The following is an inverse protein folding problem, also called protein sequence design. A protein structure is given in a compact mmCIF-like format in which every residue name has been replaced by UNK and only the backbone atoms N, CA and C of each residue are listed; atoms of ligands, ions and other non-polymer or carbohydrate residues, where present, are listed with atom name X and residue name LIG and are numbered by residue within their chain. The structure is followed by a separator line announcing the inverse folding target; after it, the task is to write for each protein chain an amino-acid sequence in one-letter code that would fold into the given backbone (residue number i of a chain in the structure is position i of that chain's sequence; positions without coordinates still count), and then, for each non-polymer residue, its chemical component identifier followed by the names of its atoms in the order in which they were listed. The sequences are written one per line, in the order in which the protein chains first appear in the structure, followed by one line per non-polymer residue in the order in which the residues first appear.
data_IF_823249221121
#
_entry.id   IF_823249221121
#
_cell.length_a   1.000
_cell.length_b   1.000
_cell.length_c   1.000
_cell.angle_alpha   90.00
_cell.angle_beta   90.00
_cell.angle_gamma   90.00
#
_symmetry.space_group_name_H-M   'P 1'
#
loop_
_entity.id
_entity.type
_entity.pdbx_description
1 polymer ?
#
# COMPACT_ATOMS: atom_id res chain seq x y z
N UNK A 1 -38.20 -51.52 35.28
CA UNK A 1 -37.90 -51.04 33.98
C UNK A 1 -38.89 -50.33 33.43
N UNK A 2 -38.38 -48.73 32.91
CA UNK A 2 -37.12 -48.04 32.04
C UNK A 2 -37.62 -46.52 32.68
N UNK A 3 -36.84 -45.51 33.18
CA UNK A 3 -36.42 -43.86 33.37
C UNK A 3 -35.09 -44.15 33.42
N UNK A 4 -34.60 -43.43 33.18
CA UNK A 4 -33.12 -42.32 33.31
C UNK A 4 -32.61 -42.14 31.76
N UNK A 5 -32.86 -41.26 31.21
CA UNK A 5 -31.66 -40.88 29.49
C UNK A 5 -32.28 -39.60 29.19
N UNK A 6 -32.89 -38.50 30.31
CA UNK A 6 -33.45 -37.63 30.35
C UNK A 6 -32.41 -35.98 30.53
N UNK A 7 -31.33 -36.08 31.23
CA UNK A 7 -30.67 -35.27 31.80
C UNK A 7 -29.36 -34.44 31.20
N UNK A 8 -29.32 -35.20 29.74
CA UNK A 8 -27.53 -34.53 29.56
C UNK A 8 -27.94 -33.33 28.63
N UNK A 9 -29.14 -33.96 28.21
CA UNK A 9 -29.18 -32.69 26.16
C UNK A 9 -29.45 -31.17 26.88
N UNK A 10 -29.27 -30.89 27.98
CA UNK A 10 -30.23 -29.79 28.59
C UNK A 10 -28.82 -28.41 28.79
N UNK A 11 -27.90 -29.37 29.55
CA UNK A 11 -26.56 -28.40 29.61
C UNK A 11 -25.45 -28.08 28.40
N UNK A 12 -25.68 -28.93 27.28
CA UNK A 12 -24.74 -28.28 26.35
C UNK A 12 -25.60 -27.58 25.60
N UNK A 13 -26.88 -27.74 25.43
CA UNK A 13 -27.82 -26.64 24.62
C UNK A 13 -27.69 -25.28 25.27
N UNK A 14 -27.59 -24.90 26.69
CA UNK A 14 -27.34 -24.01 27.75
C UNK A 14 -26.27 -23.12 27.55
N UNK A 15 -24.69 -23.86 27.60
CA UNK A 15 -23.68 -23.76 27.16
C UNK A 15 -23.58 -23.10 25.89
N UNK A 16 -24.14 -23.68 24.90
CA UNK A 16 -24.08 -23.02 23.84
C UNK A 16 -25.00 -21.98 23.63
N UNK A 17 -25.75 -21.87 24.03
CA UNK A 17 -26.54 -20.61 23.89
C UNK A 17 -25.85 -19.54 25.11
N UNK A 18 -24.93 -19.55 25.95
CA UNK A 18 -24.53 -18.71 26.81
C UNK A 18 -23.23 -18.40 25.91
N UNK A 19 -22.60 -19.27 25.66
CA UNK A 19 -21.36 -19.03 24.76
C UNK A 19 -22.22 -17.67 23.52
N UNK A 20 -22.83 -18.57 22.84
CA UNK A 20 -23.12 -17.29 21.87
C UNK A 20 -23.85 -15.96 22.45
N UNK A 21 -24.70 -15.92 23.67
CA UNK A 21 -25.02 -14.56 24.06
C UNK A 21 -23.91 -13.99 24.49
N UNK A 22 -22.83 -14.44 24.85
CA UNK A 22 -21.18 -13.98 25.69
C UNK A 22 -20.87 -12.97 24.21
N UNK A 23 -20.72 -14.13 23.37
CA UNK A 23 -19.78 -13.22 21.84
C UNK A 23 -20.97 -12.37 21.33
N UNK A 24 -21.92 -12.09 21.64
CA UNK A 24 -23.18 -11.01 20.97
C UNK A 24 -22.69 -10.09 22.05
N UNK A 25 -22.74 -10.36 23.40
CA UNK A 25 -22.78 -9.17 24.26
C UNK A 25 -21.77 -8.72 24.07
N UNK A 26 -20.37 -9.18 23.75
CA UNK A 26 -18.85 -8.68 23.36
C UNK A 26 -18.87 -8.14 22.23
N UNK A 27 -19.48 -8.61 21.22
CA UNK A 27 -19.82 -7.84 19.96
C UNK A 27 -20.18 -6.29 19.84
N UNK A 28 -21.57 -6.78 20.96
CA UNK A 28 -22.46 -5.34 21.04
C UNK A 28 -21.67 -4.20 21.53
N UNK A 29 -20.61 -4.80 22.71
CA UNK A 29 -19.88 -3.88 23.51
C UNK A 29 -18.54 -3.57 23.02
N UNK A 30 -18.34 -4.32 21.19
CA UNK A 30 -16.81 -4.32 21.38
C UNK A 30 -16.56 -2.60 20.44
N UNK A 31 -16.06 -2.00 21.53
CA UNK A 31 -15.50 -0.31 20.93
C UNK A 31 -14.08 -0.04 20.01
N UNK A 32 -14.15 -0.92 18.56
CA UNK A 32 -13.18 -1.01 17.43
C UNK A 32 -12.16 0.06 17.83
N UNK A 33 -12.63 1.96 17.66
CA UNK A 33 -11.89 2.75 17.85
C UNK A 33 -10.98 2.87 19.10
N UNK A 34 -11.36 2.62 20.35
CA UNK A 34 -10.75 2.31 21.49
C UNK A 34 -9.43 1.33 21.49
N UNK A 35 -10.01 0.26 20.62
CA UNK A 35 -9.49 -1.51 20.88
C UNK A 35 -7.57 -0.97 19.57
N UNK A 36 -8.35 -0.17 18.68
CA UNK A 36 -7.75 -0.13 17.66
C UNK A 36 -6.56 1.39 18.04
N UNK A 37 -7.27 2.19 18.72
CA UNK A 37 -6.32 3.63 19.25
C UNK A 37 -5.23 3.00 20.07
N UNK A 38 -5.59 1.80 21.30
CA UNK A 38 -4.61 1.47 22.36
C UNK A 38 -3.74 0.91 21.93
N UNK A 39 -4.32 0.04 20.70
CA UNK A 39 -2.79 -0.79 20.50
C UNK A 39 -1.75 -0.20 19.27
N UNK A 40 -2.24 0.28 18.33
CA UNK A 40 -1.97 1.30 17.41
C UNK A 40 -0.46 2.08 18.28
N UNK A 41 -0.97 2.79 19.52
CA UNK A 41 -0.36 4.24 20.35
C UNK A 41 0.61 2.82 21.36
N UNK A 42 0.45 1.45 21.26
CA UNK A 42 1.20 0.55 22.27
C UNK A 42 2.42 0.46 21.59
N UNK A 43 2.10 -0.17 19.89
CA UNK A 43 3.25 -0.72 18.96
C UNK A 43 3.96 0.70 18.38
N UNK A 44 3.18 1.37 18.41
CA UNK A 44 4.45 2.91 18.26
C UNK A 44 5.39 3.15 19.25
N UNK A 45 4.95 3.32 20.29
CA UNK A 45 5.52 3.47 21.98
C UNK A 45 6.80 2.28 21.64
N UNK A 46 6.41 1.00 21.24
CA UNK A 46 7.53 -0.19 21.58
C UNK A 46 8.23 -0.06 20.47
N UNK A 47 8.50 0.47 19.78
CA UNK A 47 9.08 0.66 18.44
C UNK A 47 8.73 -0.46 17.98
N UNK A 48 7.42 -1.38 17.67
CA UNK A 48 7.54 -3.14 17.90
C UNK A 48 7.57 -3.16 16.54
N UNK A 49 7.92 -2.22 14.75
CA UNK A 49 8.09 -2.41 13.63
C UNK A 49 9.14 -2.02 12.98
N UNK A 50 10.29 -1.88 14.53
CA UNK A 50 11.70 -1.04 13.62
C UNK A 50 12.56 -2.51 13.61
N UNK A 51 12.88 -2.77 12.89
CA UNK A 51 14.17 -4.13 12.66
C UNK A 51 15.28 -3.42 12.94
N UNK A 52 16.09 -3.95 14.03
CA UNK A 52 17.39 -4.55 13.96
C UNK A 52 18.45 -4.67 12.66
N UNK A 53 18.68 -3.78 11.94
CA UNK A 53 19.16 -4.05 10.64
C UNK A 53 20.87 -4.47 10.98
N UNK A 54 21.50 -4.47 11.71
CA UNK A 54 22.32 -5.32 12.21
C UNK A 54 22.07 -7.01 12.48
N UNK A 55 21.26 -7.65 12.77
CA UNK A 55 20.92 -8.94 13.07
C UNK A 55 20.82 -9.64 11.29
N UNK A 56 21.42 -10.18 10.37
CA UNK A 56 21.65 -10.38 9.44
C UNK A 56 21.01 -12.29 9.44
N UNK A 57 21.11 -12.53 10.55
CA UNK A 57 21.05 -13.96 10.63
C UNK A 57 19.51 -14.36 10.44
N UNK A 58 18.49 -13.65 11.03
CA UNK A 58 16.89 -14.12 10.67
C UNK A 58 16.31 -13.25 9.79
N UNK A 59 17.13 -12.39 8.95
CA UNK A 59 16.71 -10.72 8.03
C UNK A 59 15.73 -11.65 7.31
N UNK A 60 14.96 -10.58 7.20
CA UNK A 60 13.41 -10.98 6.24
C UNK A 60 12.60 -9.72 5.66
N UNK A 61 13.26 -9.61 4.05
CA UNK A 61 12.11 -8.08 3.62
C UNK A 61 11.26 -8.35 3.27
N UNK A 62 9.85 -7.95 3.80
CA UNK A 62 8.84 -8.46 3.34
C UNK A 62 8.09 -6.54 2.38
N UNK A 63 8.07 -6.84 1.29
CA UNK A 63 7.84 -5.31 0.31
C UNK A 63 6.05 -5.69 -0.22
N UNK A 64 5.60 -4.30 -0.09
CA UNK A 64 4.43 -3.90 -0.63
C UNK A 64 5.30 -2.51 -2.12
N UNK A 65 4.66 -3.03 -2.99
CA UNK A 65 4.60 -2.01 -3.74
C UNK A 65 3.96 -0.85 -3.52
N UNK A 66 4.85 0.36 -3.14
CA UNK A 66 4.55 1.40 -2.62
C UNK A 66 3.64 2.49 -3.40
N UNK A 67 2.46 3.12 -2.70
CA UNK A 67 1.39 3.87 -3.92
C UNK A 67 1.91 5.07 -4.32
N UNK A 68 0.85 5.55 -6.02
CA UNK A 68 1.40 6.72 -6.23
C UNK A 68 0.42 7.47 -5.09
N UNK A 69 0.66 9.03 -5.24
CA UNK A 69 -0.18 9.70 -4.07
C UNK A 69 -0.66 10.83 -5.61
N UNK A 70 -1.56 10.04 -6.38
CA UNK A 70 -2.06 10.09 -7.10
C UNK A 70 -3.68 10.57 -6.91
N UNK A 71 -4.39 10.94 -5.80
CA UNK A 71 -5.34 10.71 -5.21
C UNK A 71 -6.32 11.76 -4.03
N UNK A 72 -6.97 11.54 -3.42
CA UNK A 72 -6.91 11.89 -2.14
C UNK A 72 -6.49 11.42 -0.89
N UNK A 73 -6.53 9.60 -1.24
CA UNK A 73 -6.16 8.87 -0.01
C UNK A 73 -6.55 7.29 -0.94
N UNK A 74 -5.99 6.85 0.07
CA UNK A 74 -6.41 4.96 -0.02
C UNK A 74 -7.99 4.51 -0.59
N UNK A 75 -8.31 4.18 -1.65
CA UNK A 75 -8.89 3.04 -1.71
C UNK A 75 -8.95 1.40 -1.54
N UNK A 76 -9.85 0.71 -1.33
CA UNK A 76 -10.10 -0.16 -0.84
C UNK A 76 -9.30 -0.89 -1.35
N UNK A 77 -8.92 -1.26 -2.81
CA UNK A 77 -7.72 -1.61 -3.49
C UNK A 77 -6.32 -2.01 -2.96
N UNK A 78 -5.93 -0.62 -2.26
CA UNK A 78 -5.11 -0.30 -1.28
C UNK A 78 -4.88 -1.63 0.07
N UNK A 79 -6.02 -0.63 0.82
CA UNK A 79 -6.36 -1.68 1.65
C UNK A 79 -6.32 -3.34 1.78
N UNK A 80 -7.16 -3.40 0.73
CA UNK A 80 -6.93 -5.00 0.48
C UNK A 80 -5.39 -5.83 0.15
N UNK A 81 -4.26 -5.37 -0.58
CA UNK A 81 -3.11 -6.03 -1.11
C UNK A 81 -2.21 -5.27 -0.25
N UNK A 82 -2.20 -3.86 0.14
CA UNK A 82 -1.18 -4.09 1.58
C UNK A 82 -1.56 -4.89 2.53
N UNK A 83 -3.30 -4.90 3.00
CA UNK A 83 -3.34 -5.97 4.39
C UNK A 83 -2.43 -7.48 4.00
N UNK A 84 -2.75 -8.17 3.25
CA UNK A 84 -1.84 -9.23 2.38
C UNK A 84 -0.55 -9.27 2.84
N UNK A 85 -0.12 -8.38 2.39
CA UNK A 85 1.23 -7.97 3.06
C UNK A 85 1.94 -7.75 4.00
N UNK A 86 1.07 -7.02 4.85
CA UNK A 86 1.33 -7.31 6.26
C UNK A 86 1.10 -8.18 7.22
N UNK A 87 -0.24 -9.50 7.02
CA UNK A 87 -0.65 -10.24 7.48
C UNK A 87 0.67 -11.58 7.07
N UNK A 88 1.36 -11.40 5.92
CA UNK A 88 2.74 -12.52 5.56
C UNK A 88 3.70 -12.09 6.87
N UNK A 89 4.10 -10.10 6.67
CA UNK A 89 5.01 -9.91 7.74
C UNK A 89 4.71 -9.82 9.04
N UNK A 90 3.66 -10.04 9.51
CA UNK A 90 3.51 -10.03 10.97
C UNK A 90 3.51 -11.70 11.28
N UNK A 91 2.91 -12.51 10.13
CA UNK A 91 3.21 -14.55 10.21
C UNK A 91 4.76 -14.29 10.63
N UNK A 92 5.62 -14.09 9.38
CA UNK A 92 6.95 -13.90 9.76
C UNK A 92 8.11 -13.62 10.56
N UNK A 93 7.52 -12.34 11.68
CA UNK A 93 7.93 -11.96 12.81
C UNK A 93 7.41 -13.08 13.97
N UNK A 94 6.33 -13.51 13.90
CA UNK A 94 6.12 -14.85 14.81
C UNK A 94 6.95 -16.32 14.68
N UNK A 95 7.20 -16.08 13.39
CA UNK A 95 8.35 -17.40 13.26
C UNK A 95 9.72 -17.33 13.88
N UNK A 96 10.19 -16.07 14.04
CA UNK A 96 11.16 -15.33 14.23
C UNK A 96 12.17 -14.71 13.31
N UNK A 97 11.57 -13.97 12.49
CA UNK A 97 12.07 -13.20 11.25
C UNK A 97 12.13 -12.04 12.29
N UNK A 98 13.88 -10.96 11.56
CA UNK A 98 13.68 -10.24 11.65
C UNK A 98 13.30 -8.97 10.40
N UNK A 99 12.05 -8.98 10.78
CA UNK A 99 11.49 -8.49 9.15
C UNK A 99 11.78 -6.87 9.44
N UNK A 100 12.24 -6.77 8.21
CA UNK A 100 11.83 -5.11 7.69
C UNK A 100 10.99 -4.93 6.51
N UNK A 101 9.68 -4.41 6.73
CA UNK A 101 8.73 -3.62 5.91
C UNK A 101 8.49 -2.41 5.83
N UNK A 102 9.39 -1.44 4.81
CA UNK A 102 9.41 -0.77 4.77
C UNK A 102 7.81 0.19 4.07
N UNK A 103 7.75 1.39 4.21
CA UNK A 103 7.04 2.35 2.99
C UNK A 103 7.51 2.88 2.02
N UNK A 104 7.15 3.08 1.51
CA UNK A 104 7.22 4.47 0.63
C UNK A 104 6.37 5.15 0.12
N UNK A 105 6.73 6.86 -1.03
CA UNK A 105 5.46 6.95 -1.87
C UNK A 105 6.37 6.99 -3.66
N UNK A 106 6.11 6.60 -4.69
CA UNK A 106 5.84 7.08 -5.97
C UNK A 106 5.63 8.70 -6.37
N UNK A 107 6.18 9.23 -6.07
CA UNK A 107 5.60 11.23 -6.23
C UNK A 107 6.12 11.25 -7.45
N UNK A 108 6.93 10.96 -8.06
CA UNK A 108 7.38 11.49 -9.59
C UNK A 108 6.09 11.15 -10.85
N UNK A 109 5.85 11.80 -11.96
CA UNK A 109 5.76 10.93 -13.40
C UNK A 109 3.94 11.85 -13.23
N UNK A 110 3.47 11.32 -14.72
CA UNK A 110 2.34 11.42 -14.88
C UNK A 110 0.99 11.05 -13.97
N UNK A 111 1.16 10.09 -13.14
CA UNK A 111 -0.05 9.98 -12.08
C UNK A 111 -0.07 11.09 -11.21
N UNK A 112 1.09 11.67 -10.52
CA UNK A 112 0.46 12.49 -9.72
C UNK A 112 0.40 14.10 -9.93
N UNK A 113 1.39 14.13 -11.06
CA UNK A 113 1.07 15.55 -11.82
C UNK A 113 -0.35 15.58 -12.69
N UNK A 114 -0.78 15.01 -13.55
CA UNK A 114 -2.13 14.64 -13.14
C UNK A 114 -3.35 15.17 -11.89
N UNK A 115 -3.28 14.59 -11.13
CA UNK A 115 -4.02 14.74 -10.34
C UNK A 115 -3.34 16.01 -9.65
N UNK A 116 -2.45 16.48 -9.48
CA UNK A 116 -2.11 18.05 -9.37
C UNK A 116 -2.65 18.86 -10.72
N UNK A 117 -2.67 18.69 -11.44
CA UNK A 117 -3.55 19.40 -12.02
C UNK A 117 -5.24 19.39 -12.60
N UNK A 118 -5.72 18.62 -12.11
CA UNK A 118 -6.79 18.19 -11.92
C UNK A 118 -7.52 18.69 -10.60
N UNK A 119 -7.19 19.01 -9.07
CA UNK A 119 -6.99 19.74 -8.49
C UNK A 119 -6.79 21.30 -8.66
N UNK A 120 -5.87 21.92 -9.26
CA UNK A 120 -5.35 22.84 -9.48
C UNK A 120 -4.31 23.65 -8.76
N UNK A 121 -3.69 22.54 -7.64
CA UNK A 121 -2.70 22.66 -7.04
C UNK A 121 -1.27 23.01 -7.71
N UNK A 122 -0.52 23.42 -6.90
CA UNK A 122 1.01 23.20 -6.98
C UNK A 122 1.69 21.26 -6.32
N UNK A 123 1.93 20.76 -7.74
CA UNK A 123 2.59 19.24 -7.55
C UNK A 123 3.33 18.89 -5.84
N UNK A 124 4.24 20.23 -5.40
CA UNK A 124 4.99 19.96 -4.37
C UNK A 124 3.83 19.72 -2.99
N UNK A 125 2.92 20.99 -3.20
CA UNK A 125 2.05 21.30 -2.31
C UNK A 125 1.02 20.25 -2.20
N UNK A 126 0.25 19.67 -3.03
CA UNK A 126 -1.03 18.51 -2.84
C UNK A 126 -0.36 16.87 -2.55
N UNK A 127 1.30 17.29 -2.94
CA UNK A 127 2.10 16.09 -2.81
C UNK A 127 2.31 15.96 -0.95
N UNK A 128 3.27 16.62 -0.59
CA UNK A 128 2.97 17.11 1.12
C UNK A 128 1.66 16.85 1.39
N UNK A 129 0.60 17.00 1.12
CA UNK A 129 -0.59 17.02 2.25
C UNK A 129 -1.02 15.40 1.67
N UNK A 130 -1.11 15.16 0.64
CA UNK A 130 -1.59 13.09 0.49
C UNK A 130 -0.66 12.57 1.00
N UNK A 131 0.64 12.65 1.02
CA UNK A 131 1.59 12.08 1.59
C UNK A 131 1.09 11.65 3.09
N UNK A 132 0.50 12.86 3.84
CA UNK A 132 0.44 12.54 4.86
C UNK A 132 -0.90 12.35 5.52
N UNK A 133 -1.67 12.14 4.48
CA UNK A 133 -2.95 11.51 4.79
C UNK A 133 -2.83 10.32 4.69
N UNK A 134 -2.29 9.89 3.28
CA UNK A 134 -1.37 8.66 2.63
C UNK A 134 -1.36 7.31 4.39
N UNK A 135 -0.36 8.12 4.94
CA UNK A 135 0.69 7.58 5.81
C UNK A 135 -0.16 7.42 7.27
N UNK A 136 -1.43 8.33 7.30
CA UNK A 136 -2.71 8.65 8.61
C UNK A 136 -3.49 6.83 8.14
N UNK A 137 -4.12 7.15 7.26
CA UNK A 137 -4.49 5.85 6.55
C UNK A 137 -3.97 5.04 6.72
N UNK A 138 -2.57 4.35 6.61
CA UNK A 138 -2.12 3.17 6.50
C UNK A 138 -1.49 3.41 8.00
N UNK A 139 -1.66 3.83 8.98
CA UNK A 139 -1.37 4.00 10.58
C UNK A 139 -2.64 3.64 10.97
N UNK A 140 -3.78 3.86 10.33
CA UNK A 140 -5.23 3.59 10.67
C UNK A 140 -5.68 2.21 10.56
N UNK A 141 -4.98 1.81 9.32
CA UNK A 141 -5.20 0.28 8.98
C UNK A 141 -4.29 -0.54 10.08
N UNK A 142 -3.43 -0.01 11.26
CA UNK A 142 -2.71 -0.60 11.81
C UNK A 142 -1.58 -1.39 11.51
N UNK A 143 -1.30 -1.38 9.62
CA UNK A 143 0.28 -2.08 9.23
C UNK A 143 1.34 -1.08 9.49
N UNK A 144 2.22 -2.59 10.00
CA UNK A 144 3.45 -2.90 11.10
C UNK A 144 4.77 -2.28 9.89
N UNK A 145 4.33 -1.15 9.29
CA UNK A 145 5.80 -0.62 8.64
C UNK A 145 6.61 -0.11 9.61
N UNK A 146 7.91 0.11 9.22
CA UNK A 146 8.88 0.64 9.68
C UNK A 146 8.50 1.84 9.27
N UNK A 147 8.41 3.49 9.22
CA UNK A 147 7.79 4.45 8.92
C UNK A 147 9.40 5.34 9.40
N UNK A 148 10.67 4.96 9.88
CA UNK A 148 11.77 5.49 10.01
C UNK A 148 12.40 5.72 8.54
N UNK A 149 12.15 4.42 7.64
CA UNK A 149 12.49 4.05 6.72
C UNK A 149 11.73 4.46 5.16
N UNK A 150 11.03 5.12 5.68
CA UNK A 150 10.02 6.05 4.35
C UNK A 150 10.67 6.12 3.65
N UNK A 151 10.64 6.50 2.40
CA UNK A 151 11.21 7.09 0.96
C UNK A 151 10.56 8.49 0.28
N UNK A 152 10.42 9.04 -0.06
CA UNK A 152 9.41 9.60 -0.99
C UNK A 152 10.34 9.84 -2.67
N UNK A 153 9.90 9.30 -3.82
CA UNK A 153 10.89 9.45 -4.85
C UNK A 153 10.87 11.03 -5.27
N UNK A 154 10.76 12.09 -5.28
CA UNK A 154 10.17 13.35 -5.16
C UNK A 154 11.23 14.52 -4.49
N UNK A 155 11.60 13.23 -3.59
CA UNK A 155 12.59 14.64 -2.24
C UNK A 155 14.02 14.67 -3.00
N UNK A 156 14.77 15.47 -2.49
CA UNK A 156 16.00 15.63 -3.39
C UNK A 156 17.29 14.53 -2.81
N UNK A 157 17.05 14.24 -1.57
CA UNK A 157 18.22 13.45 -1.03
C UNK A 157 17.71 11.74 -1.44
N UNK A 158 16.42 11.35 -2.10
CA UNK A 158 16.37 10.35 -2.52
C UNK A 158 16.86 10.39 -3.89
N UNK A 159 16.33 11.50 -5.22
CA UNK A 159 16.56 11.40 -6.54
C UNK A 159 17.88 11.70 -7.01
N UNK A 160 18.38 12.33 -6.07
CA UNK A 160 20.26 12.33 -6.34
C UNK A 160 20.44 11.27 -6.79
N UNK A 161 20.73 9.99 -6.37
CA UNK A 161 21.24 8.70 -6.76
C UNK A 161 20.36 8.25 -7.86
N UNK A 162 19.11 8.31 -8.19
CA UNK A 162 18.38 8.45 -9.89
C UNK A 162 19.37 9.11 -10.76
N UNK A 163 19.45 10.30 -10.11
CA UNK A 163 20.41 10.81 -11.36
C UNK A 163 21.73 10.70 -11.10
N UNK A 164 22.33 10.19 -10.36
CA UNK A 164 23.66 9.56 -10.68
C UNK A 164 23.65 8.28 -11.17
N UNK A 165 22.63 7.57 -11.35
CA UNK A 165 22.56 5.88 -11.84
C UNK A 165 22.32 6.38 -13.31
N UNK A 166 21.43 7.10 -13.50
CA UNK A 166 21.66 7.92 -14.86
C UNK A 166 22.98 8.45 -15.55
N UNK A 167 23.75 8.55 -14.80
CA UNK A 167 25.31 9.27 -15.12
C UNK A 167 26.21 8.31 -15.44
N UNK A 168 25.97 7.52 -14.45
CA UNK A 168 27.14 5.92 -14.37
C UNK A 168 26.83 5.17 -15.48
N UNK A 169 25.22 5.19 -16.04
CA UNK A 169 24.75 4.22 -17.12
C UNK A 169 25.78 5.24 -18.29
N UNK A 170 25.24 6.28 -18.79
CA UNK A 170 25.78 7.71 -19.60
C UNK A 170 27.44 7.06 -20.18
N UNK A 171 27.76 7.36 -18.96
CA UNK A 171 28.88 7.11 -18.66
C UNK A 171 29.61 5.69 -19.35
N UNK A 172 29.05 4.76 -18.74
CA UNK A 172 28.78 3.23 -19.72
C UNK A 172 28.58 3.13 -20.36
N UNK A 173 27.83 4.12 -21.60
CA UNK A 173 27.14 3.73 -22.80
C UNK A 173 26.21 2.90 -23.07
N UNK A 174 25.54 3.03 -21.88
CA UNK A 174 23.82 2.30 -21.74
C UNK A 174 22.99 3.09 -21.68
N UNK A 175 22.99 4.54 -21.30
CA UNK A 175 22.19 5.84 -21.71
C UNK A 175 22.98 6.34 -22.96
N UNK A 176 22.32 7.10 -23.98
CA UNK A 176 22.71 7.79 -25.01
C UNK A 176 21.96 8.44 -26.32
N UNK A 177 22.12 9.49 -26.59
CA UNK A 177 21.32 10.49 -27.00
C UNK A 177 20.79 9.93 -28.60
N UNK A 178 20.04 9.77 -29.27
CA UNK A 178 19.55 8.77 -30.51
C UNK A 178 18.13 9.88 -30.94
N UNK A 179 18.14 9.99 -32.14
CA UNK A 179 16.87 10.25 -32.88
C UNK A 179 16.09 9.01 -32.91
N UNK A 180 14.84 8.67 -32.62
CA UNK A 180 13.80 7.68 -32.50
C UNK A 180 12.64 7.92 -32.68
N UNK A 181 12.04 7.20 -33.30
CA UNK A 181 10.53 7.19 -33.28
C UNK A 181 10.17 7.38 -31.85
N UNK A 182 8.46 7.55 -31.29
CA UNK A 182 8.25 8.05 -30.23
C UNK A 182 6.50 8.12 -30.16
N UNK A 183 5.82 7.61 -29.75
CA UNK A 183 4.43 6.87 -29.32
C UNK A 183 4.14 8.79 -28.66
N UNK A 184 3.96 10.04 -29.22
CA UNK A 184 2.99 11.08 -28.97
C UNK A 184 2.10 11.02 -28.50
N UNK A 185 1.75 11.57 -27.21
CA UNK A 185 0.23 11.57 -26.84
C UNK A 185 -0.53 12.90 -26.79
N UNK A 186 -1.32 13.29 -27.74
CA UNK A 186 -2.55 14.40 -28.07
C UNK A 186 -2.73 15.29 -26.86
N UNK A 187 -3.45 14.39 -26.13
CA UNK A 187 -4.33 14.58 -25.09
C UNK A 187 -3.22 14.77 -23.54
N UNK A 188 -2.55 13.70 -23.37
CA UNK A 188 -0.98 13.98 -22.43
C UNK A 188 -0.40 15.28 -22.65
N UNK A 189 0.15 15.47 -24.17
CA UNK A 189 0.75 16.41 -24.46
C UNK A 189 2.01 15.86 -23.72
N UNK A 190 2.71 14.51 -24.34
CA UNK A 190 4.06 13.82 -23.95
C UNK A 190 3.88 12.83 -25.21
N UNK A 191 5.63 12.51 -24.89
CA UNK A 191 5.89 11.32 -25.03
C UNK A 191 5.53 9.72 -24.39
N UNK A 192 5.18 8.58 -24.76
CA UNK A 192 4.79 7.59 -24.23
C UNK A 192 5.86 6.67 -24.43
N UNK A 193 6.44 5.85 -23.22
CA UNK A 193 6.96 4.49 -23.61
C UNK A 193 6.23 3.51 -24.35
N UNK A 194 6.68 2.49 -24.94
CA UNK A 194 6.08 1.19 -25.53
C UNK A 194 4.99 0.55 -24.82
N UNK A 195 6.00 0.68 -23.58
CA UNK A 195 4.84 -0.69 -22.48
C UNK A 195 3.82 0.46 -22.12
N UNK A 196 3.31 1.85 -22.71
CA UNK A 196 2.63 2.29 -22.02
C UNK A 196 1.71 2.39 -22.93
N UNK A 197 1.51 1.92 -24.39
CA UNK A 197 0.68 2.22 -25.47
C UNK A 197 0.05 0.75 -25.79
N UNK A 198 -1.10 0.75 -24.91
CA UNK A 198 -1.95 -0.63 -25.01
C UNK A 198 -3.01 -0.31 -26.54
N UNK A 199 -2.84 -1.53 -27.36
CA UNK A 199 -3.90 -1.57 -28.19
C UNK A 199 -5.54 -1.42 -28.01
N UNK A 200 -6.43 -1.03 -28.98
CA UNK A 200 -7.45 -0.92 -28.35
C UNK A 200 -7.91 -2.55 -28.07
N UNK A 201 -7.54 -3.46 -28.49
CA UNK A 201 -7.93 -5.28 -28.42
C UNK A 201 -7.39 -5.29 -27.02
N UNK A 202 -6.14 -5.17 -26.73
CA UNK A 202 -5.03 -5.31 -25.31
C UNK A 202 -5.99 -4.54 -24.15
N UNK A 203 -6.81 -3.43 -24.61
CA UNK A 203 -7.41 -2.70 -23.71
C UNK A 203 -9.30 -3.08 -23.20
N UNK A 204 -9.28 -4.44 -24.00
CA UNK A 204 -10.59 -4.20 -24.37
C UNK A 204 -12.21 -3.24 -24.83
N UNK A 205 -11.29 -2.58 -25.37
CA UNK A 205 -11.94 -1.45 -26.09
C UNK A 205 -12.07 -1.20 -27.77
N UNK A 206 -13.18 -1.08 -28.22
CA UNK A 206 -13.02 -0.26 -29.12
C UNK A 206 -12.06 0.60 -29.71
N UNK A 207 -11.32 0.68 -31.22
CA UNK A 207 -10.60 1.40 -31.69
C UNK A 207 -11.08 2.82 -31.93
N UNK A 208 -10.72 3.75 -31.59
CA UNK A 208 -10.89 5.70 -31.62
C UNK A 208 -9.97 6.04 -31.87
N UNK A 209 -10.40 7.16 -33.12
CA UNK A 209 -9.82 8.22 -34.10
C UNK A 209 -8.87 9.33 -32.64
N UNK A 210 -8.04 9.83 -33.29
CA UNK A 210 -7.31 11.06 -32.11
C UNK A 210 -7.94 11.77 -31.09
N UNK A 211 -9.34 12.09 -31.91
CA UNK A 211 -10.04 12.92 -31.57
C UNK A 211 -10.97 12.23 -30.80
N UNK A 212 -11.19 11.36 -30.35
CA UNK A 212 -12.19 10.33 -29.97
C UNK A 212 -13.37 9.75 -30.23
N UNK A 213 -13.10 10.03 -31.76
CA UNK A 213 -14.52 9.29 -32.81
C UNK A 213 -14.17 8.07 -32.71
N UNK A 214 -15.52 6.90 -32.62
CA UNK A 214 -14.97 5.92 -33.10
C UNK A 214 -14.38 5.44 -34.65
N UNK A 215 -13.56 4.91 -34.58
CA UNK A 215 -12.70 4.41 -35.86
C UNK A 215 -13.71 3.62 -36.86
#
# INVERSE_FOLDING_TARGET
MFRKHGVIINTERSLIFNEAKSKIDLMANYNTRKVEAQWQGKWAKDELYKPDLANRETKFYNLYMFPYPSAEGLHAGHAFSSTGSDVYGRFMRMTGKNVFQPMGFDSFGIHPENYALKTGEQPQTMLSRTIDHYIAQFKSLGHGYDWTRSVTTSDADYYRWTQWLFVEMFKSGLAYRKKMEVNFCPSCKTVLADEQVMTPSQAGKEPKNSDGSAV
#
